data_IF_558909396939
#
_entry.id   IF_558909396939
#
_cell.length_a   1.000
_cell.length_b   1.000
_cell.length_c   1.000
_cell.angle_alpha   90.00
_cell.angle_beta   90.00
_cell.angle_gamma   90.00
#
_symmetry.space_group_name_H-M   'P 1'
#
loop_
_entity.id
_entity.type
_entity.pdbx_description
1 polymer ?
#
# COMPACT_ATOMS: atom_id res chain seq x y z
N UNK A 1 -15.22 31.81 16.05
CA UNK A 1 -15.58 30.28 17.09
C UNK A 1 -16.85 29.38 17.32
N UNK A 2 -17.94 30.17 16.58
CA UNK A 2 -19.30 28.88 16.25
C UNK A 2 -18.84 28.49 14.52
N UNK A 3 -18.80 29.40 13.64
CA UNK A 3 -18.43 28.56 12.11
C UNK A 3 -17.63 27.68 12.24
N UNK A 4 -16.01 27.79 13.24
CA UNK A 4 -14.52 26.89 13.50
C UNK A 4 -15.56 25.18 14.51
N UNK A 5 -16.03 25.88 14.81
CA UNK A 5 -16.57 24.49 16.05
C UNK A 5 -17.77 23.29 15.15
N UNK A 6 -18.22 24.00 14.27
CA UNK A 6 -19.43 23.36 13.18
C UNK A 6 -18.05 22.61 12.09
N UNK A 7 -17.35 23.31 11.66
CA UNK A 7 -16.64 22.77 10.93
C UNK A 7 -15.79 21.60 11.30
N UNK A 8 -15.08 21.64 12.44
CA UNK A 8 -14.61 20.57 13.22
C UNK A 8 -15.46 19.32 13.70
N UNK A 9 -16.76 19.98 13.78
CA UNK A 9 -17.62 18.44 13.98
C UNK A 9 -18.14 18.04 13.02
N UNK A 10 -18.41 18.99 11.56
CA UNK A 10 -18.74 18.22 10.17
C UNK A 10 -17.37 17.18 9.94
N UNK A 11 -16.07 17.58 10.12
CA UNK A 11 -15.09 17.22 10.08
C UNK A 11 -15.19 15.75 10.59
N UNK A 12 -15.26 15.74 12.03
CA UNK A 12 -15.09 14.59 12.95
C UNK A 12 -16.04 13.78 12.61
N UNK A 13 -17.11 13.78 12.24
CA UNK A 13 -18.68 13.38 11.71
C UNK A 13 -18.22 12.31 10.53
N UNK A 14 -17.57 13.05 9.47
CA UNK A 14 -17.19 12.58 8.49
C UNK A 14 -15.77 11.76 8.68
N UNK A 15 -14.79 11.64 9.49
CA UNK A 15 -13.87 10.54 9.40
C UNK A 15 -14.43 9.92 10.37
N UNK A 16 -15.47 10.17 11.24
CA UNK A 16 -15.97 9.08 11.73
C UNK A 16 -17.21 8.24 10.94
N UNK A 17 -17.58 8.77 10.17
CA UNK A 17 -18.33 7.87 9.62
C UNK A 17 -17.56 7.08 8.38
N UNK A 18 -16.41 7.55 7.78
CA UNK A 18 -16.02 6.99 7.28
C UNK A 18 -14.79 5.43 7.78
N UNK A 19 -14.36 5.83 9.09
CA UNK A 19 -14.03 4.83 10.05
C UNK A 19 -14.85 4.05 10.10
N UNK A 20 -16.13 3.86 10.30
CA UNK A 20 -17.14 3.02 10.69
C UNK A 20 -17.47 2.48 9.64
N UNK A 21 -17.81 3.10 8.40
CA UNK A 21 -17.24 2.05 7.08
C UNK A 21 -16.56 1.24 6.67
N UNK A 22 -15.74 2.11 7.14
CA UNK A 22 -14.09 1.08 6.78
C UNK A 22 -13.80 -0.13 7.92
N UNK A 23 -14.73 -0.21 8.68
CA UNK A 23 -14.84 -1.49 9.40
C UNK A 23 -15.89 -2.36 9.25
N UNK A 24 -16.96 -1.81 8.95
CA UNK A 24 -18.41 -2.52 8.43
C UNK A 24 -18.10 -3.27 7.23
N UNK A 25 -17.62 -2.95 6.03
CA UNK A 25 -17.39 -3.29 4.76
C UNK A 25 -16.49 -5.04 4.98
N UNK A 26 -15.14 -4.75 5.66
CA UNK A 26 -14.39 -5.83 6.10
C UNK A 26 -15.47 -6.91 7.14
N UNK A 27 -16.34 -6.60 7.61
CA UNK A 27 -17.02 -7.73 8.79
C UNK A 27 -18.36 -8.49 7.96
N UNK A 28 -18.70 -7.59 6.71
CA UNK A 28 -19.70 -8.18 5.94
C UNK A 28 -19.15 -8.97 4.85
N UNK A 29 -17.78 -8.72 4.91
CA UNK A 29 -17.19 -9.26 3.61
C UNK A 29 -16.43 -10.44 3.80
N UNK A 30 -16.23 -10.64 4.57
CA UNK A 30 -15.23 -11.69 5.58
C UNK A 30 -15.84 -12.91 5.66
N UNK A 31 -16.93 -12.74 6.10
CA UNK A 31 -17.71 -14.24 6.17
C UNK A 31 -18.42 -14.88 4.86
N UNK A 32 -18.68 -13.32 4.19
CA UNK A 32 -19.34 -14.03 3.17
C UNK A 32 -18.18 -14.41 1.95
N UNK A 33 -17.32 -14.24 2.13
CA UNK A 33 -16.19 -14.63 1.51
C UNK A 33 -15.34 -15.86 1.84
N UNK A 34 -15.65 -16.12 3.16
CA UNK A 34 -15.14 -17.84 3.54
C UNK A 34 -16.34 -18.77 3.38
N UNK A 35 -17.53 -18.19 3.10
CA UNK A 35 -18.51 -19.21 2.84
C UNK A 35 -18.20 -19.33 1.04
N UNK A 36 -18.50 -18.62 0.10
CA UNK A 36 -18.20 -18.99 -1.01
C UNK A 36 -16.88 -19.84 -1.31
N UNK A 37 -15.63 -18.98 -0.81
CA UNK A 37 -14.34 -19.62 -1.10
C UNK A 37 -14.13 -21.24 -0.56
N UNK A 38 -14.78 -20.91 0.85
CA UNK A 38 -14.18 -22.29 1.01
C UNK A 38 -13.24 -22.11 2.50
N UNK A 39 -13.01 -22.87 3.65
CA UNK A 39 -11.96 -22.62 4.49
C UNK A 39 -10.62 -22.45 3.46
N UNK A 40 -9.78 -23.18 2.94
CA UNK A 40 -8.95 -24.06 2.39
C UNK A 40 -8.51 -22.64 1.31
N UNK A 41 -9.27 -22.05 0.12
CA UNK A 41 -9.16 -20.89 -0.53
C UNK A 41 -9.64 -19.57 0.57
N UNK A 42 -9.72 -19.75 1.21
CA UNK A 42 -10.14 -18.05 2.22
C UNK A 42 -8.40 -18.26 2.88
N UNK A 43 -7.78 -19.22 3.53
CA UNK A 43 -6.36 -19.12 3.96
C UNK A 43 -5.76 -18.92 2.97
N UNK A 44 -5.22 -19.45 1.52
CA UNK A 44 -4.70 -19.12 0.57
C UNK A 44 -4.36 -17.87 0.40
N UNK A 45 -5.46 -17.44 -0.11
CA UNK A 45 -5.82 -15.63 -0.35
C UNK A 45 -5.50 -14.53 1.07
N UNK A 46 -5.62 -15.22 2.16
CA UNK A 46 -5.31 -14.41 3.05
C UNK A 46 -3.40 -14.80 3.95
N UNK A 47 -3.01 -15.40 3.42
CA UNK A 47 -1.92 -16.11 3.36
C UNK A 47 -0.80 -15.29 2.27
N UNK A 48 -1.33 -15.12 0.78
CA UNK A 48 -0.41 -14.54 -0.13
C UNK A 48 -0.94 -12.86 0.06
N UNK A 49 -1.94 -12.38 0.84
CA UNK A 49 -2.02 -10.73 0.86
C UNK A 49 -0.65 -11.01 2.28
N UNK A 50 -1.06 -11.47 3.23
CA UNK A 50 0.12 -11.20 4.55
C UNK A 50 1.56 -11.28 3.73
N UNK A 51 1.80 -12.54 3.17
CA UNK A 51 2.75 -12.81 2.05
C UNK A 51 3.27 -11.27 1.47
N UNK A 52 2.70 -10.62 0.82
CA UNK A 52 3.04 -9.45 0.25
C UNK A 52 2.98 -8.06 0.61
N UNK A 53 2.72 -8.18 1.99
CA UNK A 53 3.13 -7.32 3.21
C UNK A 53 4.14 -7.40 3.22
N UNK A 54 5.07 -8.24 3.48
CA UNK A 54 6.73 -8.39 3.67
C UNK A 54 7.43 -7.58 2.09
N UNK A 55 6.83 -7.81 1.17
CA UNK A 55 7.44 -7.33 -0.38
C UNK A 55 7.27 -5.56 0.09
N UNK A 56 5.80 -5.03 -0.06
CA UNK A 56 5.15 -3.96 0.41
C UNK A 56 6.74 -3.33 1.12
N UNK A 57 6.49 -4.05 2.13
CA UNK A 57 7.72 -3.42 2.98
C UNK A 57 9.35 -3.39 2.37
N UNK A 58 9.48 -4.38 1.47
CA UNK A 58 10.62 -4.21 0.92
C UNK A 58 11.03 -3.07 0.19
N UNK A 59 9.89 -2.97 -0.42
CA UNK A 59 9.97 -1.91 -1.70
C UNK A 59 9.61 -0.17 -1.30
N UNK A 60 9.76 -0.08 0.24
CA UNK A 60 8.82 1.02 0.76
C UNK A 60 10.31 1.30 1.42
N UNK A 61 11.23 0.23 2.04
CA UNK A 61 12.12 0.72 2.54
C UNK A 61 12.45 1.91 3.00
N UNK A 62 11.21 2.37 3.94
CA UNK A 62 11.73 3.66 4.64
C UNK A 62 11.25 5.11 3.71
N UNK A 63 10.88 4.94 3.08
CA UNK A 63 10.75 6.40 1.84
C UNK A 63 9.89 7.12 1.94
N UNK A 64 8.39 6.20 2.82
CA UNK A 64 7.67 7.11 3.29
C UNK A 64 7.78 8.00 4.24
N UNK A 65 8.78 7.76 5.14
CA UNK A 65 9.39 9.09 5.92
C UNK A 65 10.09 9.75 5.56
N UNK A 66 11.77 9.31 5.19
CA UNK A 66 12.93 9.99 4.54
C UNK A 66 11.92 11.04 3.48
N UNK A 67 11.71 10.56 2.33
CA UNK A 67 11.20 11.04 1.34
C UNK A 67 10.36 12.23 1.23
N UNK A 68 9.04 11.92 2.08
CA UNK A 68 8.44 13.01 3.01
C UNK A 68 8.98 13.58 3.54
N UNK A 69 10.17 13.73 4.16
CA UNK A 69 10.67 14.90 4.77
C UNK A 69 11.59 16.09 3.85
N UNK A 70 12.21 15.21 3.03
CA UNK A 70 12.77 15.87 1.82
C UNK A 70 12.37 16.74 1.12
N UNK A 71 11.17 16.52 0.90
CA UNK A 71 10.17 16.98 -0.12
C UNK A 71 9.14 18.36 0.93
N UNK A 72 9.15 18.00 1.98
CA UNK A 72 8.62 18.89 2.69
C UNK A 72 9.40 20.42 2.98
N UNK A 73 11.30 20.09 3.08
CA UNK A 73 12.14 20.81 2.83
C UNK A 73 12.00 21.99 1.82
N UNK A 74 12.26 20.83 0.34
CA UNK A 74 12.19 21.75 -0.50
C UNK A 74 11.44 21.87 -1.60
N UNK A 75 10.18 22.35 -0.77
CA UNK A 75 8.54 22.39 -1.27
C UNK A 75 8.59 23.57 -2.25
N UNK A 76 9.51 24.66 -2.37
CA UNK A 76 9.66 25.68 -2.84
C UNK A 76 10.80 25.63 -4.40
N UNK A 77 11.06 24.53 -4.25
CA UNK A 77 12.78 24.68 -5.18
C UNK A 77 12.06 23.40 -6.45
N UNK A 78 11.42 23.54 -7.64
CA UNK A 78 10.70 23.24 -8.22
C UNK A 78 11.74 21.74 -9.05
N UNK A 79 13.01 22.32 -8.95
CA UNK A 79 14.49 21.50 -9.64
C UNK A 79 14.53 20.32 -8.58
N UNK A 80 14.25 20.27 -7.36
CA UNK A 80 15.00 19.64 -6.39
C UNK A 80 13.78 18.71 -5.69
N UNK A 81 12.55 19.03 -5.74
CA UNK A 81 11.16 18.20 -5.98
C UNK A 81 11.20 17.08 -7.08
N UNK A 82 11.91 17.82 -8.53
CA UNK A 82 11.72 16.54 -9.77
C UNK A 82 13.32 15.82 -9.52
N UNK A 83 14.14 16.22 -8.79
CA UNK A 83 15.20 15.34 -8.58
C UNK A 83 15.26 13.99 -7.74
N UNK A 84 14.78 14.59 -6.57
CA UNK A 84 14.09 13.60 -5.45
C UNK A 84 12.93 12.45 -5.76
N UNK A 85 11.90 13.17 -6.55
CA UNK A 85 11.01 12.45 -7.01
C UNK A 85 11.67 11.27 -8.50
N UNK A 86 12.77 11.65 -8.84
CA UNK A 86 13.30 10.55 -9.96
C UNK A 86 13.57 9.45 -9.68
N UNK A 87 14.93 10.12 -8.54
CA UNK A 87 15.60 9.37 -7.45
C UNK A 87 15.15 8.11 -6.83
N UNK A 88 13.84 8.59 -5.90
CA UNK A 88 12.84 7.83 -5.36
C UNK A 88 11.98 6.67 -6.11
N UNK A 89 11.51 7.22 -7.22
CA UNK A 89 10.86 6.38 -8.01
C UNK A 89 11.74 4.98 -8.77
N UNK A 90 12.65 5.64 -9.25
CA UNK A 90 14.25 4.57 -9.76
C UNK A 90 14.36 3.89 -8.54
N UNK A 91 14.59 4.06 -7.49
CA UNK A 91 15.02 3.35 -6.31
C UNK A 91 13.90 2.17 -5.99
N UNK A 92 12.50 2.93 -5.82
CA UNK A 92 11.56 1.79 -5.88
C UNK A 92 11.18 0.93 -6.80
N UNK A 93 11.66 1.32 -8.14
CA UNK A 93 11.71 0.56 -9.53
C UNK A 93 12.76 -0.60 -9.29
N UNK A 94 14.13 -0.63 -8.95
CA UNK A 94 14.75 -1.19 -8.58
C UNK A 94 14.58 -2.12 -7.13
N UNK A 95 14.20 -1.90 -6.51
CA UNK A 95 13.86 -2.92 -5.42
C UNK A 95 12.30 -3.69 -5.98
N UNK A 96 11.39 -3.10 -6.72
CA UNK A 96 10.53 -3.62 -7.10
C UNK A 96 10.62 -5.07 -8.39
N UNK A 97 11.94 -4.56 -8.95
CA UNK A 97 12.31 -5.85 -9.64
C UNK A 97 13.15 -6.84 -8.87
N UNK A 98 13.65 -6.32 -7.85
CA UNK A 98 14.55 -7.74 -7.15
C UNK A 98 13.32 -8.04 -6.17
N UNK A 99 12.49 -7.44 -5.58
CA UNK A 99 11.30 -8.38 -5.03
C UNK A 99 10.52 -9.49 -6.10
N UNK A 100 10.53 -9.03 -7.44
CA UNK A 100 9.91 -10.11 -8.33
C UNK A 100 10.65 -11.04 -8.21
N UNK A 101 11.99 -10.80 -8.58
CA UNK A 101 13.21 -11.80 -8.85
C UNK A 101 13.05 -12.72 -7.45
N UNK A 102 12.85 -12.38 -6.51
CA UNK A 102 12.78 -13.34 -5.46
C UNK A 102 11.84 -13.78 -4.97
N UNK A 103 9.92 -13.48 -5.01
CA UNK A 103 8.68 -13.75 -5.32
C UNK A 103 8.97 -15.24 -6.42
N UNK A 104 9.61 -15.51 -7.56
CA UNK A 104 10.36 -15.81 -8.59
C UNK A 104 10.58 -17.59 -8.00
N UNK A 105 12.11 -17.03 -8.02
CA UNK A 105 12.99 -18.21 -7.19
C UNK A 105 11.95 -18.89 -6.04
N UNK A 106 11.06 -18.02 -5.18
CA UNK A 106 10.75 -18.76 -3.80
C UNK A 106 9.31 -19.19 -4.46
N UNK A 107 8.95 -19.14 -5.51
CA UNK A 107 7.76 -19.60 -6.49
C UNK A 107 8.67 -21.17 -7.04
N UNK A 108 9.52 -21.11 -7.34
CA UNK A 108 10.31 -22.64 -8.09
C UNK A 108 10.93 -23.45 -6.81
N UNK A 109 10.99 -22.47 -5.81
CA UNK A 109 12.31 -23.50 -4.22
C UNK A 109 10.80 -24.41 -3.66
N UNK A 110 9.76 -23.79 -3.17
CA UNK A 110 8.36 -23.90 -2.31
C UNK A 110 7.34 -24.14 -3.14
N UNK A 111 7.34 -26.12 -3.04
CA UNK A 111 5.58 -26.69 -3.42
C UNK A 111 4.87 -26.15 -3.10
N UNK A 112 4.75 -25.85 -1.72
CA UNK A 112 3.34 -24.94 -1.72
C UNK A 112 3.02 -23.63 -2.41
N UNK A 113 3.87 -22.82 -2.91
CA UNK A 113 3.67 -21.47 -3.30
C UNK A 113 3.59 -21.82 -5.08
N UNK A 114 4.18 -23.32 -5.51
CA UNK A 114 4.51 -23.76 -7.04
C UNK A 114 2.73 -24.04 -7.47
N UNK A 115 2.42 -24.91 -6.19
CA UNK A 115 0.88 -24.93 -6.76
C UNK A 115 0.01 -24.35 -6.77
N UNK A 116 0.12 -22.98 -5.89
CA UNK A 116 -1.01 -22.48 -6.26
C UNK A 116 -0.37 -21.07 -6.88
N UNK A 117 0.87 -20.88 -7.66
CA UNK A 117 1.54 -19.70 -8.36
C UNK A 117 0.65 -18.49 -8.95
N UNK A 118 -0.29 -18.77 -9.03
CA UNK A 118 -0.89 -17.53 -10.57
C UNK A 118 -1.76 -16.59 -9.12
N UNK A 119 -2.37 -17.30 -7.85
CA UNK A 119 -2.92 -16.60 -6.74
C UNK A 119 -1.49 -15.72 -6.37
N UNK A 120 -0.33 -16.14 -6.02
CA UNK A 120 0.91 -15.38 -5.48
C UNK A 120 1.15 -14.53 -6.67
N UNK A 121 1.13 -14.30 -7.99
CA UNK A 121 1.53 -13.84 -9.18
C UNK A 121 0.52 -12.72 -9.42
N UNK A 122 -0.64 -13.10 -8.85
CA UNK A 122 -1.66 -11.57 -9.12
C UNK A 122 -2.17 -10.75 -7.85
N UNK A 123 -1.63 -11.33 -6.69
CA UNK A 123 -1.33 -11.00 -5.67
C UNK A 123 0.12 -9.64 -5.56
N UNK A 124 1.01 -10.11 -6.33
CA UNK A 124 1.93 -9.39 -6.70
C UNK A 124 1.70 -7.84 -7.18
N UNK A 125 0.81 -7.63 -7.74
CA UNK A 125 0.13 -6.40 -8.29
C UNK A 125 -0.18 -5.31 -7.63
N UNK A 126 -0.42 -6.25 -6.53
CA UNK A 126 -0.46 -5.12 -4.77
C UNK A 126 0.42 -4.49 -4.60
N UNK A 127 1.71 -5.39 -4.37
CA UNK A 127 3.30 -4.57 -4.45
C UNK A 127 3.50 -3.44 -5.33
N UNK A 128 3.44 -3.79 -7.09
CA UNK A 128 3.21 -3.26 -7.94
C UNK A 128 2.50 -1.48 -7.78
N UNK A 129 1.22 -1.81 -7.07
CA UNK A 129 0.11 -0.53 -7.01
C UNK A 129 0.61 0.25 -6.26
N UNK A 130 1.16 -0.23 -4.83
CA UNK A 130 2.04 0.22 -3.72
C UNK A 130 3.22 0.88 -4.32
N UNK A 131 3.98 0.38 -5.16
CA UNK A 131 4.98 1.08 -5.54
C UNK A 131 4.96 1.99 -6.56
N UNK A 132 4.19 1.87 -7.28
CA UNK A 132 3.85 3.13 -8.21
C UNK A 132 3.15 4.59 -7.94
N UNK A 133 2.56 3.91 -6.41
CA UNK A 133 1.41 5.29 -5.67
C UNK A 133 1.74 6.22 -5.28
N UNK A 134 2.73 7.13 -5.49
CA UNK A 134 3.62 8.26 -4.79
C UNK A 134 3.15 8.66 -3.48
N UNK A 135 2.59 8.22 -2.39
CA UNK A 135 1.52 8.80 -1.50
C UNK A 135 3.16 9.75 -0.95
N UNK A 136 4.00 9.48 -0.51
CA UNK A 136 5.03 9.90 0.55
C UNK A 136 4.97 11.51 -0.14
N UNK A 137 5.18 12.15 -1.80
CA UNK A 137 5.22 12.71 -2.44
C UNK A 137 3.89 13.81 -2.11
N UNK A 138 2.58 13.31 -2.26
CA UNK A 138 1.30 14.33 -2.03
C UNK A 138 1.16 14.57 0.00
N UNK A 139 2.13 13.48 0.73
CA UNK A 139 1.85 13.93 2.32
C UNK A 139 3.27 15.12 2.38
N UNK A 140 4.23 15.06 1.48
CA UNK A 140 5.64 15.99 2.22
C UNK A 140 5.11 17.46 1.23
N UNK A 141 4.21 17.35 0.44
CA UNK A 141 3.50 18.78 -0.74
C UNK A 141 1.96 19.01 0.11
N UNK A 142 2.09 18.59 1.81
CA UNK A 142 0.70 18.95 1.98
C UNK A 142 -0.34 19.32 1.55
N UNK A 143 -0.38 18.34 0.28
CA UNK A 143 -1.46 18.59 -0.81
C UNK A 143 -2.43 17.24 -0.47
N UNK A 144 -2.82 16.58 0.90
CA UNK A 144 -4.14 15.56 0.93
C UNK A 144 -5.67 16.40 1.12
N UNK A 145 -5.85 16.82 0.38
CA UNK A 145 -7.37 17.43 -0.21
C UNK A 145 -8.39 16.30 -0.53
#
# INVERSE_FOLDING_TARGET
>A
MQAERKTLLENFLSLGALQIVSYVIPLINLPYLSRILGVEMFGLVFFAFAFMQYFIMLTDYGFGLSATREIAINRHNKNNLSNIFSAVTFIKLCLLLVSFLILCLMIIFIPKLHENWLVFLLSFLMVVGNAIYPVWFFQGMERMK
#
